data_IF_531167412029
#
_entry.id   IF_531167412029
#
_cell.length_a   1.000
_cell.length_b   1.000
_cell.length_c   1.000
_cell.angle_alpha   90.00
_cell.angle_beta   90.00
_cell.angle_gamma   90.00
#
_symmetry.space_group_name_H-M   'P 1'
#
loop_
_entity.id
_entity.type
_entity.pdbx_description
1 polymer ?
#
# COMPACT_ATOMS: atom_id res chain seq x y z
N UNK A 1 -25.73 -5.96 6.36
CA UNK A 1 -25.89 -5.58 5.35
C UNK A 1 -24.84 -6.35 4.52
N UNK A 2 -25.74 -6.06 3.16
CA UNK A 2 -25.03 -7.43 1.57
C UNK A 2 -23.85 -6.49 1.43
N UNK A 3 -22.80 -7.07 1.58
CA UNK A 3 -21.50 -6.27 0.79
C UNK A 3 -20.99 -6.84 -0.41
N UNK A 4 -20.55 -5.97 -1.31
CA UNK A 4 -19.41 -6.52 -2.22
C UNK A 4 -18.26 -5.62 -1.90
N UNK A 5 -16.88 -6.81 -2.20
CA UNK A 5 -15.76 -5.95 -2.14
C UNK A 5 -15.07 -5.64 -3.28
N UNK A 6 -13.61 -5.36 -2.85
CA UNK A 6 -12.80 -5.03 -4.61
C UNK A 6 -12.84 -6.05 -5.65
N UNK A 7 -12.76 -7.46 -4.55
CA UNK A 7 -12.67 -8.53 -5.57
C UNK A 7 -13.80 -9.40 -6.06
N UNK A 8 -14.95 -8.43 -6.05
CA UNK A 8 -16.58 -8.57 -6.55
C UNK A 8 -16.89 -9.87 -5.51
N UNK A 9 -16.72 -10.17 -4.21
CA UNK A 9 -17.20 -11.24 -3.56
C UNK A 9 -18.39 -10.62 -2.53
N UNK A 10 -19.17 -11.08 -2.35
CA UNK A 10 -20.39 -10.78 -1.53
C UNK A 10 -20.05 -11.05 0.14
N UNK A 11 -20.44 -10.34 0.29
CA UNK A 11 -20.28 -10.27 2.27
C UNK A 11 -21.35 -9.66 3.12
N UNK A 12 -21.46 -10.99 4.01
CA UNK A 12 -22.41 -10.58 4.87
C UNK A 12 -21.97 -10.39 6.23
N UNK A 13 -22.57 -8.48 6.48
CA UNK A 13 -22.26 -8.20 8.05
C UNK A 13 -23.87 -7.90 8.88
N UNK A 14 -23.68 -9.42 9.83
CA UNK A 14 -25.18 -8.62 10.67
C UNK A 14 -25.19 -7.65 11.17
N UNK A 15 -23.54 -6.99 12.06
CA UNK A 15 -24.13 -5.31 12.33
C UNK A 15 -22.92 -4.67 11.85
N UNK A 16 -22.82 -3.32 12.11
CA UNK A 16 -21.08 -2.50 12.63
C UNK A 16 -20.12 -3.70 13.23
N UNK A 17 -19.16 -3.49 12.20
CA UNK A 17 -18.26 -4.29 12.68
C UNK A 17 -17.61 -3.63 14.39
N UNK A 18 -17.15 -4.44 15.37
CA UNK A 18 -17.03 -3.50 16.55
C UNK A 18 -15.83 -4.65 16.64
N UNK A 19 -14.85 -5.92 15.97
CA UNK A 19 -13.86 -6.59 16.10
C UNK A 19 -12.88 -6.77 14.93
N UNK A 20 -12.38 -5.65 14.91
CA UNK A 20 -11.24 -5.93 13.48
C UNK A 20 -10.62 -6.10 13.47
N UNK A 21 -10.06 -7.27 12.56
CA UNK A 21 -8.06 -7.45 12.07
C UNK A 21 -8.17 -6.80 10.95
N UNK A 22 -6.93 -6.26 10.63
CA UNK A 22 -6.38 -5.71 9.60
C UNK A 22 -5.15 -6.00 9.29
N UNK A 23 -5.28 -6.70 8.56
CA UNK A 23 -4.19 -7.50 7.87
C UNK A 23 -2.98 -6.82 7.03
N UNK A 24 -3.03 -5.43 6.44
CA UNK A 24 -2.13 -4.55 5.97
C UNK A 24 -2.00 -3.40 6.66
N UNK A 25 -0.57 -2.89 6.78
CA UNK A 25 -0.47 -1.73 7.53
C UNK A 25 -0.68 -0.91 6.57
N UNK A 26 -1.14 -0.60 5.38
CA UNK A 26 -1.33 1.19 5.22
C UNK A 26 -3.17 1.53 5.40
N UNK A 27 -4.00 -0.18 5.53
CA UNK A 27 -5.43 -0.02 5.70
C UNK A 27 -5.38 -0.25 7.19
N UNK A 28 -4.72 -0.23 8.43
CA UNK A 28 -4.21 -0.04 9.59
C UNK A 28 -4.22 0.91 9.49
N UNK A 29 -3.05 1.84 9.24
CA UNK A 29 -3.35 3.68 9.51
C UNK A 29 -4.74 4.27 8.74
N UNK A 30 -5.26 3.83 7.87
CA UNK A 30 -6.24 4.46 7.81
C UNK A 30 -7.85 4.17 8.26
N UNK A 31 -7.88 2.73 9.21
CA UNK A 31 -8.62 2.01 10.38
C UNK A 31 -8.58 3.14 11.77
N UNK A 32 -7.53 3.76 11.62
CA UNK A 32 -6.77 4.95 13.06
C UNK A 32 -7.53 6.09 12.67
N UNK A 33 -6.69 6.38 11.61
CA UNK A 33 -7.03 7.60 11.42
C UNK A 33 -8.96 8.07 10.88
N UNK A 34 -9.99 7.15 10.43
CA UNK A 34 -10.80 7.03 10.69
C UNK A 34 -11.30 6.84 12.59
N UNK A 35 -10.75 6.56 13.53
CA UNK A 35 -11.08 6.67 14.77
C UNK A 35 -11.36 5.47 15.07
N UNK A 36 -10.75 4.74 14.23
CA UNK A 36 -11.47 2.84 14.92
C UNK A 36 -10.43 2.31 15.74
N UNK A 37 -9.36 3.01 16.06
CA UNK A 37 -8.51 2.50 16.90
C UNK A 37 -8.92 1.47 18.12
N UNK A 38 -9.72 1.73 18.73
CA UNK A 38 -10.64 0.37 19.72
C UNK A 38 -11.29 -0.50 19.33
N UNK A 39 -11.65 -0.56 18.02
CA UNK A 39 -12.18 -1.46 17.51
C UNK A 39 -10.88 -2.17 16.57
N UNK A 40 -10.24 -2.16 16.74
CA UNK A 40 -8.88 -2.61 15.97
C UNK A 40 -8.37 -3.67 17.18
N UNK A 41 -8.36 -5.27 17.03
CA UNK A 41 -8.30 -6.09 17.70
C UNK A 41 -7.07 -6.71 17.76
N UNK A 42 -6.95 -6.60 16.37
CA UNK A 42 -5.62 -7.60 15.32
C UNK A 42 -4.75 -6.63 14.57
N UNK A 43 -3.67 -7.16 14.96
CA UNK A 43 -3.09 -6.67 13.73
C UNK A 43 -1.58 -7.29 13.02
N UNK A 44 -1.08 -7.36 11.72
CA UNK A 44 0.40 -7.82 11.61
C UNK A 44 1.36 -6.91 12.35
N UNK A 45 2.69 -8.30 12.13
CA UNK A 45 3.81 -7.54 12.19
C UNK A 45 4.32 -6.27 11.41
N UNK A 46 4.01 -5.71 10.92
CA UNK A 46 4.30 -4.84 9.66
C UNK A 46 2.87 -3.63 10.02
N UNK A 47 2.05 -3.29 10.68
CA UNK A 47 1.49 -2.87 10.87
C UNK A 47 2.29 -1.90 11.88
N UNK A 48 3.18 -0.95 11.68
CA UNK A 48 4.17 -0.02 12.29
C UNK A 48 3.78 1.95 12.27
N UNK A 49 2.53 1.67 11.82
CA UNK A 49 1.73 3.02 11.87
C UNK A 49 0.51 2.97 12.63
N UNK A 50 0.08 3.91 13.75
CA UNK A 50 0.82 4.73 14.03
C UNK A 50 1.72 3.96 15.22
N UNK A 51 2.55 4.60 15.74
CA UNK A 51 3.59 4.28 16.06
C UNK A 51 2.92 4.08 17.64
N UNK A 52 3.62 2.58 18.11
CA UNK A 52 2.79 2.41 19.08
C UNK A 52 1.68 1.79 19.10
N UNK A 53 0.96 1.34 17.89
CA UNK A 53 0.13 0.62 17.76
C UNK A 53 0.18 -1.00 18.48
N UNK A 54 1.14 -1.55 17.56
CA UNK A 54 1.66 -2.97 17.66
C UNK A 54 1.73 -3.05 19.17
N UNK A 55 2.75 -2.12 20.22
CA UNK A 55 2.20 -3.11 21.43
C UNK A 55 0.74 -2.79 22.07
N UNK A 56 -0.09 -2.32 21.77
CA UNK A 56 -1.78 -2.24 22.05
C UNK A 56 -2.06 -3.36 21.79
N UNK A 57 -1.92 -3.39 20.77
CA UNK A 57 -2.69 -4.47 19.69
C UNK A 57 -2.24 -6.19 19.64
N UNK A 58 -3.06 -7.21 19.25
CA UNK A 58 -2.49 -8.42 19.24
C UNK A 58 -1.87 -8.73 17.78
N UNK A 59 -0.66 -9.65 17.93
CA UNK A 59 -0.06 -9.36 16.82
C UNK A 59 -0.62 -11.14 16.22
N UNK A 60 -1.59 -11.09 14.91
CA UNK A 60 -1.75 -12.14 13.91
C UNK A 60 -0.54 -12.74 12.98
N UNK A 61 0.09 -12.27 13.06
CA UNK A 61 1.43 -13.14 12.20
C UNK A 61 1.74 -12.00 10.93
N UNK A 62 2.34 -12.27 9.98
CA UNK A 62 2.22 -11.30 8.63
C UNK A 62 1.35 -11.42 7.92
N UNK A 63 1.94 -10.84 6.60
CA UNK A 63 0.96 -10.56 5.72
C UNK A 63 0.48 -11.83 4.71
N UNK A 64 1.31 -12.56 4.78
CA UNK A 64 1.20 -13.75 4.22
C UNK A 64 1.56 -15.10 5.37
N UNK A 65 1.55 -15.09 6.11
CA UNK A 65 1.65 -15.97 7.10
C UNK A 65 0.60 -15.47 8.42
N UNK A 66 -0.49 -16.28 8.75
CA UNK A 66 -1.09 -15.98 9.68
C UNK A 66 -1.12 -17.01 10.95
N UNK A 67 -1.42 -16.22 11.88
CA UNK A 67 -1.79 -16.85 13.49
C UNK A 67 -3.48 -17.55 13.58
N UNK A 68 -3.92 -18.63 12.51
CA UNK A 68 -4.98 -18.74 12.49
C UNK A 68 -5.44 -18.93 14.40
N UNK A 69 -5.02 -19.76 14.97
CA UNK A 69 -5.12 -20.13 16.22
C UNK A 69 -5.62 -18.60 17.05
N UNK A 70 -4.92 -17.52 17.31
CA UNK A 70 -4.55 -15.92 17.58
C UNK A 70 -6.01 -15.38 16.82
N UNK A 71 -5.75 -15.91 15.51
CA UNK A 71 -7.09 -15.06 15.28
C UNK A 71 -8.74 -15.17 15.71
N UNK A 72 -8.52 -16.85 16.20
CA UNK A 72 -10.05 -17.37 16.20
C UNK A 72 -10.43 -17.10 17.81
N UNK A 73 -9.08 -16.92 18.35
CA UNK A 73 -8.77 -16.15 20.28
C UNK A 73 -9.58 -15.22 19.79
N UNK A 74 -9.22 -13.79 18.67
CA UNK A 74 -10.13 -12.78 18.87
C UNK A 74 -11.21 -12.93 18.12
N UNK A 75 -11.61 -13.70 17.78
CA UNK A 75 -13.17 -13.78 17.69
C UNK A 75 -13.58 -12.39 16.94
N UNK A 76 -12.81 -12.45 15.66
CA UNK A 76 -13.36 -11.14 14.72
C UNK A 76 -14.54 -10.82 14.43
N UNK A 77 -15.32 -10.22 13.98
CA UNK A 77 -16.73 -9.58 13.53
C UNK A 77 -16.01 -9.01 11.67
N UNK A 78 -14.96 -8.36 11.43
CA UNK A 78 -14.47 -8.16 10.00
C UNK A 78 -12.90 -8.46 10.21
N UNK A 79 -12.46 -8.84 8.94
CA UNK A 79 -11.09 -9.12 8.64
C UNK A 79 -11.29 -8.47 7.29
N UNK A 80 -9.99 -7.65 7.49
CA UNK A 80 -9.82 -6.54 6.35
C UNK A 80 -8.27 -6.88 5.53
N UNK A 81 -8.09 -6.92 4.37
CA UNK A 81 -7.10 -7.23 3.55
C UNK A 81 -6.91 -7.12 2.13
N UNK A 82 -5.98 -7.47 1.50
CA UNK A 82 -5.65 -6.61 0.04
C UNK A 82 -4.70 -8.01 -0.53
N UNK A 83 -5.32 -7.91 -2.09
CA UNK A 83 -5.42 -8.60 -2.98
C UNK A 83 -3.86 -9.02 -3.57
N UNK A 84 -3.10 -7.89 -3.18
CA UNK A 84 -1.38 -8.09 -3.52
C UNK A 84 -0.83 -8.50 -2.54
N UNK A 85 -0.84 -7.73 -1.28
CA UNK A 85 -0.49 -8.28 -0.13
C UNK A 85 -1.06 -9.83 0.81
N UNK A 86 -1.65 -10.19 0.41
CA UNK A 86 -2.19 -10.89 1.49
C UNK A 86 -1.93 -12.15 0.71
N UNK A 87 -1.78 -13.46 1.65
CA UNK A 87 -1.91 -14.67 0.45
C UNK A 87 -3.16 -15.50 0.06
N UNK A 88 -3.49 -15.63 -1.02
CA UNK A 88 -4.75 -16.19 -0.98
C UNK A 88 -5.35 -17.15 -0.59
N UNK A 89 -4.88 -18.39 -0.20
CA UNK A 89 -4.99 -19.58 0.63
C UNK A 89 -5.15 -19.23 1.91
N UNK A 90 -4.52 -18.81 2.78
CA UNK A 90 -5.00 -18.08 3.91
C UNK A 90 -6.06 -17.27 4.17
N UNK A 91 -6.57 -16.40 3.01
CA UNK A 91 -7.73 -15.60 3.12
C UNK A 91 -8.72 -16.08 3.18
N UNK A 92 -8.96 -17.02 2.03
CA UNK A 92 -9.92 -18.05 1.68
C UNK A 92 -10.08 -19.41 3.19
N UNK A 93 -8.99 -19.34 3.34
CA UNK A 93 -9.34 -20.26 5.14
C UNK A 93 -9.99 -19.23 6.04
N UNK A 94 -9.83 -17.80 6.42
CA UNK A 94 -10.43 -17.15 6.62
C UNK A 94 -11.85 -16.72 6.55
N UNK A 95 -11.83 -17.13 5.39
CA UNK A 95 -13.35 -16.27 4.75
C UNK A 95 -14.59 -17.55 4.79
N UNK A 96 -14.20 -18.74 5.20
CA UNK A 96 -14.62 -20.25 5.59
C UNK A 96 -15.30 -19.30 7.08
N UNK A 97 -14.85 -18.66 8.03
CA UNK A 97 -15.20 -18.31 9.27
C UNK A 97 -15.52 -17.41 9.34
N UNK A 98 -15.12 -16.33 8.81
CA UNK A 98 -15.40 -14.40 9.36
C UNK A 98 -15.62 -13.87 8.24
N UNK A 99 -16.33 -12.54 8.15
CA UNK A 99 -16.60 -12.09 7.12
C UNK A 99 -15.42 -11.49 7.07
N UNK A 100 -14.53 -11.67 5.63
CA UNK A 100 -13.85 -10.91 4.91
C UNK A 100 -13.62 -10.13 3.99
N UNK A 101 -13.49 -8.80 3.69
CA UNK A 101 -13.38 -7.56 3.15
C UNK A 101 -12.24 -7.28 2.35
N UNK A 102 -11.96 -7.44 0.96
CA UNK A 102 -10.75 -7.71 0.42
C UNK A 102 -10.76 -5.98 -0.83
N UNK A 103 -9.57 -5.54 -0.16
CA UNK A 103 -9.67 -4.43 -1.48
C UNK A 103 -8.56 -5.00 -2.80
N UNK A 104 -8.50 -4.63 -4.09
CA UNK A 104 -7.71 -4.50 -4.95
C UNK A 104 -7.15 -2.87 -5.55
N UNK A 105 -6.12 -2.65 -5.36
CA UNK A 105 -5.75 -1.29 -5.40
C UNK A 105 -4.36 -1.10 -6.33
N UNK A 106 -4.91 -0.58 -7.49
CA UNK A 106 -3.85 -0.29 -8.18
C UNK A 106 -3.91 1.21 -8.84
N UNK A 107 -5.08 1.83 -8.71
CA UNK A 107 -5.21 3.59 -9.06
C UNK A 107 -5.23 4.21 -7.66
N UNK A 108 -5.32 5.35 -7.66
CA UNK A 108 -5.56 6.14 -6.49
C UNK A 108 -7.20 6.32 -6.39
N UNK A 109 -7.92 6.28 -7.88
CA UNK A 109 -9.65 5.77 -7.30
C UNK A 109 -10.00 4.89 -7.09
N UNK A 110 -9.16 3.71 -6.91
CA UNK A 110 -9.66 2.89 -6.48
C UNK A 110 -9.12 2.40 -5.12
N UNK A 111 -8.07 3.36 -4.44
CA UNK A 111 -7.74 3.64 -3.29
C UNK A 111 -8.84 4.79 -2.36
N UNK A 112 -9.33 5.91 -2.88
CA UNK A 112 -10.04 6.70 -2.57
C UNK A 112 -11.91 5.72 -2.87
N UNK A 113 -12.55 4.60 -3.21
CA UNK A 113 -13.31 4.18 -3.99
C UNK A 113 -12.94 3.26 -2.18
N UNK A 114 -12.20 2.65 -1.89
CA UNK A 114 -11.97 1.93 -0.75
C UNK A 114 -12.18 2.50 0.63
N UNK A 115 -11.47 4.08 0.20
CA UNK A 115 -11.83 4.80 1.74
C UNK A 115 -13.14 4.87 2.12
N UNK A 116 -13.96 4.92 0.96
CA UNK A 116 -15.47 5.24 1.21
C UNK A 116 -16.13 3.82 1.64
N UNK A 117 -15.71 3.37 1.24
CA UNK A 117 -16.59 1.95 1.73
C UNK A 117 -16.27 1.47 3.16
N UNK A 118 -15.28 1.40 3.35
CA UNK A 118 -14.50 1.07 4.84
C UNK A 118 -15.35 2.26 5.31
N UNK A 119 -15.43 3.68 5.52
CA UNK A 119 -16.12 4.34 5.84
C UNK A 119 -17.61 4.23 6.31
N UNK A 120 -18.15 3.47 5.29
CA UNK A 120 -19.74 3.17 4.94
C UNK A 120 -19.72 1.84 6.17
N UNK A 121 -18.73 0.75 5.93
CA UNK A 121 -19.11 -0.42 6.87
C UNK A 121 -18.84 0.13 7.72
N UNK A 122 -18.04 1.15 8.35
CA UNK A 122 -17.50 0.72 10.26
C UNK A 122 -18.32 1.87 10.70
N UNK A 123 -19.23 2.68 9.64
CA UNK A 123 -20.32 3.95 10.21
C UNK A 123 -19.13 4.92 10.70
N UNK A 124 -18.39 5.30 9.62
CA UNK A 124 -17.24 6.56 9.87
C UNK A 124 -17.36 7.60 8.23
N UNK A 125 -18.62 7.40 8.01
CA UNK A 125 -18.55 7.78 6.71
C UNK A 125 -18.03 9.01 6.37
N UNK A 126 -18.83 10.20 7.50
CA UNK A 126 -18.48 11.43 7.10
C UNK A 126 -16.68 11.49 7.81
N UNK A 127 -15.68 10.96 8.44
CA UNK A 127 -14.12 11.01 7.82
C UNK A 127 -13.63 10.60 7.04
N UNK A 128 -14.47 9.18 6.41
CA UNK A 128 -13.71 8.76 5.05
C UNK A 128 -13.69 9.66 4.21
N UNK A 129 -15.22 10.95 3.87
CA UNK A 129 -15.71 11.80 3.14
C UNK A 129 -14.10 12.90 3.49
N UNK A 130 -13.83 13.40 4.32
CA UNK A 130 -13.44 13.98 4.85
C UNK A 130 -11.76 14.15 4.18
N UNK A 131 -11.47 12.68 4.48
CA UNK A 131 -9.98 12.09 3.77
C UNK A 131 -10.27 12.34 2.16
N UNK A 132 -10.85 12.10 1.47
CA UNK A 132 -11.57 11.44 0.29
C UNK A 132 -11.73 13.10 -0.49
N UNK A 133 -12.12 14.03 0.40
CA UNK A 133 -12.31 15.40 -0.40
C UNK A 133 -10.46 15.68 -0.18
N UNK A 134 -10.48 15.59 0.60
CA UNK A 134 -8.84 16.12 0.70
C UNK A 134 -7.81 16.19 -0.55
N UNK A 135 -8.00 14.46 -0.66
CA UNK A 135 -7.29 13.91 -1.23
C UNK A 135 -7.30 14.15 -2.73
N UNK A 136 -9.02 14.19 -3.37
CA UNK A 136 -9.23 14.93 -4.52
C UNK A 136 -8.83 16.43 -4.94
N UNK A 137 -8.67 17.32 -3.62
CA UNK A 137 -8.19 18.82 -3.51
C UNK A 137 -6.82 18.40 -4.08
N UNK A 138 -5.79 17.97 -3.48
CA UNK A 138 -4.78 17.89 -3.49
C UNK A 138 -4.11 17.14 -4.53
N UNK A 139 -4.93 16.05 -4.79
CA UNK A 139 -4.72 15.62 -6.35
C UNK A 139 -5.14 15.98 -7.91
N UNK A 140 -5.99 17.32 -7.49
CA UNK A 140 -6.39 18.08 -8.61
C UNK A 140 -5.49 19.04 -9.24
N UNK A 141 -3.95 19.16 -8.79
CA UNK A 141 -3.38 20.24 -9.43
C UNK A 141 -1.84 18.99 -9.82
N UNK A 142 -2.03 18.40 -11.33
CA UNK A 142 -0.47 17.85 -11.45
C UNK A 142 0.79 18.28 -11.23
N UNK A 143 1.68 17.70 -10.23
CA UNK A 143 2.85 18.22 -10.51
C UNK A 143 3.63 18.22 -12.25
N UNK A 144 4.55 19.02 -11.84
CA UNK A 144 5.55 19.70 -12.90
C UNK A 144 6.26 18.19 -13.37
N UNK A 145 6.08 17.84 -14.84
CA UNK A 145 6.97 16.48 -15.03
C UNK A 145 8.45 17.18 -14.69
N UNK A 146 8.73 16.25 -14.25
CA UNK A 146 10.06 15.85 -13.68
C UNK A 146 11.64 15.05 -14.77
N UNK A 147 10.66 14.28 -15.78
CA UNK A 147 11.88 12.74 -16.36
C UNK A 147 11.60 11.74 -16.24
N UNK A 148 12.24 11.19 -16.95
CA UNK A 148 11.73 9.30 -17.06
C UNK A 148 12.57 9.01 -16.24
N UNK A 149 12.05 8.08 -15.45
CA UNK A 149 12.43 6.90 -14.29
C UNK A 149 12.15 5.73 -14.54
N UNK A 150 13.24 4.98 -13.66
CA UNK A 150 12.76 3.25 -13.10
C UNK A 150 13.01 3.30 -11.43
N UNK A 151 12.38 2.53 -11.03
CA UNK A 151 11.39 2.70 -9.74
C UNK A 151 12.19 1.29 -9.22
N UNK A 152 12.93 0.88 -8.35
CA UNK A 152 13.48 -0.43 -7.66
C UNK A 152 13.10 -0.89 -6.44
N UNK A 153 12.44 -1.50 -6.42
CA UNK A 153 11.65 -2.68 -5.30
C UNK A 153 12.63 -3.80 -4.32
N UNK A 154 13.58 -4.33 -5.08
CA UNK A 154 14.49 -5.56 -4.89
C UNK A 154 15.85 -5.19 -5.36
N UNK A 155 16.89 -6.04 -4.68
CA UNK A 155 18.06 -5.86 -5.01
C UNK A 155 18.93 -7.09 -6.09
N UNK A 156 18.35 -7.95 -5.32
CA UNK A 156 18.86 -9.48 -6.14
C UNK A 156 17.77 -10.16 -6.00
N UNK A 157 17.97 -10.83 -7.22
CA UNK A 157 17.44 -9.94 -8.19
C UNK A 157 16.88 -8.64 -8.71
N UNK A 158 17.40 -7.78 -9.33
CA UNK A 158 16.82 -6.47 -9.37
C UNK A 158 15.68 -6.70 -10.14
N UNK A 159 14.44 -6.30 -9.06
CA UNK A 159 13.06 -6.22 -9.60
C UNK A 159 12.74 -4.65 -9.64
N UNK A 160 11.88 -4.55 -10.21
CA UNK A 160 11.33 -3.02 -10.56
C UNK A 160 9.56 -2.54 -10.86
N UNK A 161 9.04 -1.41 -10.28
CA UNK A 161 7.44 -1.09 -10.22
C UNK A 161 7.09 -1.18 -11.95
N UNK A 162 6.68 -1.49 -12.99
CA UNK A 162 6.10 -1.63 -14.04
C UNK A 162 4.37 -1.43 -13.77
N UNK A 163 3.71 -1.38 -15.30
CA UNK A 163 2.54 -1.04 -15.84
C UNK A 163 1.89 -2.07 -14.23
N UNK A 164 0.76 -1.70 -14.36
CA UNK A 164 -0.31 -2.42 -12.97
C UNK A 164 0.07 -2.09 -11.95
N UNK A 165 0.36 -1.67 -11.05
CA UNK A 165 1.05 -1.18 -10.28
C UNK A 165 0.64 0.17 -9.25
N UNK A 166 0.12 -0.12 -8.14
CA UNK A 166 0.07 1.04 -7.42
C UNK A 166 1.26 2.30 -7.44
N UNK A 167 2.92 2.05 -7.40
CA UNK A 167 3.54 2.52 -7.92
C UNK A 167 3.92 3.26 -8.63
N UNK A 168 3.57 2.92 -10.11
CA UNK A 168 3.84 3.33 -11.44
C UNK A 168 2.53 4.57 -11.30
N UNK A 169 1.36 3.80 -10.76
CA UNK A 169 0.44 5.05 -10.53
C UNK A 169 1.09 6.01 -10.15
N UNK A 170 1.93 6.48 -9.04
CA UNK A 170 2.40 7.29 -7.36
C UNK A 170 3.49 8.17 -8.38
N UNK A 171 4.20 7.26 -9.19
CA UNK A 171 5.75 7.53 -10.13
C UNK A 171 4.73 9.03 -10.82
N UNK A 172 4.00 8.20 -11.68
CA UNK A 172 2.85 9.51 -12.05
C UNK A 172 2.65 10.58 -11.46
N UNK A 173 2.33 10.69 -10.70
CA UNK A 173 1.53 11.62 -9.74
C UNK A 173 2.59 12.44 -9.33
N UNK A 174 4.16 12.05 -8.57
CA UNK A 174 5.40 12.68 -8.62
C UNK A 174 5.49 13.03 -9.93
N UNK A 175 5.54 13.24 -10.74
CA UNK A 175 5.80 13.87 -12.04
C UNK A 175 6.60 13.14 -12.66
N UNK A 176 6.69 11.59 -12.22
CA UNK A 176 7.85 10.77 -13.36
C UNK A 176 7.24 9.96 -14.39
N UNK A 177 7.92 10.02 -15.44
CA UNK A 177 7.54 8.45 -16.87
C UNK A 177 8.42 7.40 -16.44
N UNK A 178 7.52 6.44 -16.19
CA UNK A 178 8.10 5.01 -16.19
C UNK A 178 8.73 4.65 -17.13
N UNK A 179 9.93 4.30 -16.94
CA UNK A 179 10.08 3.27 -18.82
C UNK A 179 10.11 2.08 -18.82
N UNK A 180 9.35 1.47 -17.73
CA UNK A 180 9.13 0.24 -17.68
C UNK A 180 7.96 -0.17 -18.34
N UNK A 181 8.57 -1.32 -18.94
CA UNK A 181 6.92 -1.87 -19.94
C UNK A 181 6.22 -3.25 -19.72
N UNK A 182 7.15 -3.82 -19.21
CA UNK A 182 6.39 -4.98 -18.42
C UNK A 182 6.15 -5.06 -17.45
N UNK A 183 4.70 -5.34 -17.32
CA UNK A 183 3.47 -5.15 -16.06
C UNK A 183 3.89 -5.77 -14.41
N UNK A 184 3.42 -5.55 -13.36
CA UNK A 184 4.03 -6.01 -12.23
C UNK A 184 5.06 -5.24 -11.77
N UNK A 185 5.56 -6.39 -11.37
CA UNK A 185 7.19 -5.87 -10.85
C UNK A 185 8.54 -7.26 -11.49
N UNK A 186 8.48 -7.14 -12.84
CA UNK A 186 9.54 -7.54 -13.73
C UNK A 186 10.51 -7.59 -12.59
N UNK A 187 11.62 -8.87 -13.44
CA UNK A 187 13.47 -8.59 -12.60
C UNK A 187 13.89 -8.08 -14.33
N UNK A 188 14.83 -7.18 -14.20
CA UNK A 188 15.66 -6.93 -15.00
C UNK A 188 16.91 -7.08 -14.72
N UNK A 189 17.78 -7.04 -15.65
CA UNK A 189 18.92 -7.08 -16.12
C UNK A 189 19.87 -5.41 -15.38
N UNK A 190 21.36 -5.63 -15.32
CA UNK A 190 21.93 -4.37 -14.95
C UNK A 190 21.53 -3.88 -16.76
N UNK A 191 22.46 -4.19 -17.07
CA UNK A 191 22.44 -3.87 -18.86
C UNK A 191 20.99 -3.29 -19.11
N UNK A 192 19.82 -3.47 -19.11
CA UNK A 192 18.67 -3.44 -19.67
C UNK A 192 18.56 -2.21 -18.68
N UNK A 193 19.07 -1.93 -17.51
CA UNK A 193 18.99 -0.52 -16.55
C UNK A 193 19.96 0.64 -17.57
N UNK A 194 21.14 0.17 -18.33
CA UNK A 194 21.89 0.83 -18.51
C UNK A 194 21.48 1.36 -20.35
N UNK A 195 20.81 0.66 -21.11
CA UNK A 195 19.46 0.51 -21.89
C UNK A 195 18.89 1.84 -21.79
N UNK A 196 18.11 1.61 -21.02
CA UNK A 196 16.96 2.15 -20.80
C UNK A 196 17.24 3.84 -20.30
N UNK A 197 18.62 3.87 -19.99
CA UNK A 197 19.06 5.62 -19.63
C UNK A 197 18.17 6.63 -19.02
N UNK A 198 17.46 6.27 -17.66
CA UNK A 198 16.76 6.76 -17.33
C UNK A 198 17.44 8.09 -16.63
N UNK A 199 16.43 9.47 -16.54
CA UNK A 199 16.63 10.14 -16.09
C UNK A 199 16.59 10.31 -14.26
N UNK A 200 16.26 9.67 -13.96
CA UNK A 200 16.08 8.64 -12.61
C UNK A 200 15.82 7.25 -12.20
N UNK A 201 16.96 7.09 -11.23
CA UNK A 201 17.09 5.73 -10.78
C UNK A 201 16.34 5.76 -9.40
N UNK A 202 15.54 5.38 -9.12
CA UNK A 202 14.76 5.74 -7.60
C UNK A 202 14.85 4.06 -6.93
N UNK A 203 15.46 4.14 -5.85
CA UNK A 203 15.87 3.40 -4.70
C UNK A 203 14.40 2.86 -3.39
N UNK A 204 13.65 2.32 -3.48
CA UNK A 204 12.72 2.58 -2.33
C UNK A 204 13.21 1.95 -1.11
N UNK A 205 12.86 2.69 -0.05
CA UNK A 205 13.44 2.36 1.34
C UNK A 205 12.89 1.02 1.60
N UNK A 206 11.86 0.40 1.23
CA UNK A 206 10.85 -0.77 1.26
C UNK A 206 10.44 -1.67 0.15
N UNK A 207 9.81 -2.61 -0.13
CA UNK A 207 10.60 -3.88 0.97
C UNK A 207 12.18 -4.05 1.00
N UNK A 208 12.50 -3.91 -0.03
CA UNK A 208 14.23 -3.66 0.45
C UNK A 208 14.54 -2.87 1.03
N UNK A 209 15.45 -2.81 1.78
CA UNK A 209 15.66 -1.58 2.73
C UNK A 209 17.11 -1.19 1.86
N UNK A 210 16.99 -0.58 0.65
CA UNK A 210 18.05 0.65 -0.05
C UNK A 210 18.54 1.27 0.80
N UNK A 211 20.28 1.45 0.98
CA UNK A 211 21.34 2.07 1.61
C UNK A 211 21.75 2.87 0.71
N UNK A 212 23.13 3.20 0.93
CA UNK A 212 23.78 4.40 0.79
C UNK A 212 24.64 3.89 -0.26
N UNK A 213 25.49 2.37 0.60
CA UNK A 213 25.90 1.61 -0.19
C UNK A 213 25.68 1.40 -1.66
N UNK A 214 24.02 1.09 -2.24
CA UNK A 214 23.75 0.75 -2.83
C UNK A 214 23.29 1.96 -3.49
N UNK A 215 23.14 3.10 -3.23
CA UNK A 215 23.18 4.44 -3.74
C UNK A 215 24.32 5.03 -4.66
N UNK A 216 25.80 4.61 -4.32
CA UNK A 216 26.53 4.67 -4.63
C UNK A 216 27.03 3.70 -5.64
N UNK A 217 26.96 2.29 -5.34
CA UNK A 217 26.88 1.16 -6.38
C UNK A 217 26.37 2.06 -7.76
N UNK A 218 24.74 2.09 -7.57
CA UNK A 218 23.91 2.60 -8.76
C UNK A 218 24.07 4.03 -9.57
N UNK A 219 25.02 4.86 -9.00
CA UNK A 219 25.46 6.09 -8.97
C UNK A 219 26.87 5.93 -9.84
N UNK A 220 27.72 4.81 -9.84
CA UNK A 220 28.73 4.67 -10.34
C UNK A 220 28.59 3.90 -11.91
N UNK A 221 27.38 2.94 -11.60
CA UNK A 221 27.26 2.19 -12.96
C UNK A 221 25.74 2.61 -13.88
N UNK A 222 25.67 3.57 -13.27
CA UNK A 222 24.64 4.60 -13.91
C UNK A 222 24.87 6.59 -13.39
N UNK A 223 26.18 6.76 -14.10
CA UNK A 223 26.37 8.14 -13.91
C UNK A 223 25.91 9.52 -14.37
N UNK A 224 24.52 9.02 -15.20
CA UNK A 224 23.72 10.03 -16.15
C UNK A 224 22.45 10.21 -15.52
N UNK A 225 22.49 8.90 -14.30
CA UNK A 225 20.69 8.75 -13.71
C UNK A 225 21.17 9.68 -12.63
N UNK A 226 19.96 10.25 -12.23
CA UNK A 226 20.31 11.08 -10.25
C UNK A 226 19.59 10.01 -9.90
N UNK A 227 20.00 9.21 -8.90
CA UNK A 227 19.83 8.15 -8.20
C UNK A 227 19.90 8.65 -7.07
N UNK A 228 18.37 8.40 -6.54
CA UNK A 228 17.90 8.71 -5.17
C UNK A 228 17.18 7.57 -4.33
N UNK A 229 17.02 7.76 -3.28
CA UNK A 229 16.50 6.70 -2.37
C UNK A 229 15.00 7.75 -2.14
N UNK A 230 14.23 7.10 -1.68
CA UNK A 230 13.14 7.87 -1.81
C UNK A 230 12.57 6.76 -0.70
N UNK A 231 11.11 7.50 0.31
CA UNK A 231 10.51 6.72 1.20
C UNK A 231 9.08 5.72 0.30
N UNK A 232 9.88 4.32 0.65
CA UNK A 232 9.06 3.81 -0.02
C UNK A 232 7.15 3.58 0.47
N UNK A 233 7.12 3.77 1.46
CA UNK A 233 5.95 3.55 2.25
C UNK A 233 4.90 5.21 1.41
N UNK A 234 5.49 6.26 0.79
CA UNK A 234 4.93 6.78 0.09
C UNK A 234 4.48 7.37 -1.27
N UNK A 235 4.83 5.58 -2.15
CA UNK A 235 4.55 5.41 -3.32
C UNK A 235 4.01 3.83 -2.91
N UNK A 236 3.95 3.13 -2.08
CA UNK A 236 3.65 1.88 -1.94
C UNK A 236 1.75 1.58 -1.01
N UNK A 237 1.94 2.32 -0.20
CA UNK A 237 1.16 2.58 0.50
C UNK A 237 -0.26 3.21 0.35
N UNK A 238 -1.44 3.26 -0.17
CA UNK A 238 -2.78 3.89 -0.53
C UNK A 238 -3.56 4.18 1.02
N UNK A 239 -4.92 4.59 0.56
CA UNK A 239 -5.43 5.26 1.68
C UNK A 239 -4.66 6.28 2.82
N UNK A 240 -5.00 6.51 3.66
CA UNK A 240 -5.20 7.92 4.38
C UNK A 240 -3.41 8.55 4.36
N UNK A 241 -2.66 7.46 4.09
CA UNK A 241 -0.97 7.87 4.14
C UNK A 241 -0.67 8.61 2.99
N UNK A 242 -1.71 8.75 1.47
CA UNK A 242 -1.75 10.06 0.67
C UNK A 242 -1.93 11.33 0.77
N UNK A 243 -2.57 11.73 2.12
CA UNK A 243 -2.37 13.09 2.23
C UNK A 243 -0.75 13.70 2.69
N UNK A 244 0.18 12.63 2.78
CA UNK A 244 1.56 12.53 3.31
C UNK A 244 2.69 12.64 1.94
N UNK A 245 1.80 12.17 0.83
CA UNK A 245 2.60 11.68 -0.32
C UNK A 245 2.52 12.33 -1.07
N UNK A 246 1.76 13.45 -1.61
CA UNK A 246 1.97 14.92 -2.44
C UNK A 246 2.95 15.94 -1.50
N UNK A 247 3.25 16.67 -0.86
CA UNK A 247 3.95 17.33 0.22
C UNK A 247 5.04 16.70 -0.35
N UNK A 248 5.49 15.28 0.06
CA UNK A 248 6.41 14.34 -0.31
C UNK A 248 7.60 15.01 -1.89
N UNK A 249 6.40 14.48 -2.92
CA UNK A 249 6.15 14.38 -4.30
C UNK A 249 7.29 16.13 -4.72
N UNK A 250 6.63 16.86 -3.92
CA UNK A 250 6.77 18.00 -4.12
C UNK A 250 8.30 18.58 -3.96
N UNK A 251 8.71 18.09 -3.06
CA UNK A 251 10.13 17.98 -2.45
C UNK A 251 11.16 17.26 -3.08
N UNK A 252 10.72 16.09 -4.00
CA UNK A 252 11.26 15.37 -4.60
C UNK A 252 12.30 16.19 -6.68
#
# INVERSE_FOLDING_TARGET
MNLTDQLNRSIFLPNPPKRIISLVPSQTELLVDLGLEDRIVGVTKFCVHPSGLRKKKTIVGGTKNYRFDVIDSLQPDLIIGNKEENDREGVEKLASKYPVWMSDIVTVEDSLRMIGELGRITETLIKAEEIVNQLKMDLSSPLVFKGTAVYLIWNDPIMVAGPNTFINEMLSIAGFKNLIKTSRYPEVRFEELKLLNPDYLILSSEPFPFKEKHLILFKTLLPNANVRIVDGELFSWYGSRLLKALPYFKSL
#
